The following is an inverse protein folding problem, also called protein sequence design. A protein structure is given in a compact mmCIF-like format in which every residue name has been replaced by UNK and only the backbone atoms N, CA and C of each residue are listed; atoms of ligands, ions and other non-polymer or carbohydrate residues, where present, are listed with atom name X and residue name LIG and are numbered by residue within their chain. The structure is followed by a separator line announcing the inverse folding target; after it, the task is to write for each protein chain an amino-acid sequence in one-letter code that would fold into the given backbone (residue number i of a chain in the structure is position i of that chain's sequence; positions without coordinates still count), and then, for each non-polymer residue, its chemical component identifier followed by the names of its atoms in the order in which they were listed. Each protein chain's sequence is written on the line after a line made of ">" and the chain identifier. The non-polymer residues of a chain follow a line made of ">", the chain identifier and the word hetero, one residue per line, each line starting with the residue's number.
data_IF_852040685333
#
_entry.id   IF_852040685333
#
_cell.length_a   1.000
_cell.length_b   1.000
_cell.length_c   1.000
_cell.angle_alpha   90.00
_cell.angle_beta   90.00
_cell.angle_gamma   90.00
#
_symmetry.space_group_name_H-M   'P 1'
#
loop_
_entity.id
_entity.type
_entity.pdbx_description
1 polymer ?
#
# COMPACT_ATOMS: atom_id res chain seq x y z
N UNK A 1 8.64 -11.08 -11.77
CA UNK A 1 8.07 -10.82 -12.92
C UNK A 1 6.88 -9.97 -12.34
N UNK A 2 6.63 -8.60 -12.30
CA UNK A 2 5.50 -7.89 -12.42
C UNK A 2 4.52 -8.15 -13.71
N UNK A 3 3.30 -8.54 -13.72
CA UNK A 3 2.39 -8.79 -15.02
C UNK A 3 1.57 -7.67 -15.22
N UNK A 4 1.92 -6.56 -16.19
CA UNK A 4 1.49 -5.63 -16.28
C UNK A 4 0.14 -5.58 -16.42
N UNK A 5 -0.84 -6.48 -17.00
CA UNK A 5 -2.03 -6.99 -17.20
C UNK A 5 -3.13 -7.11 -15.91
N UNK A 6 -2.71 -7.61 -14.71
CA UNK A 6 -2.57 -7.84 -13.48
C UNK A 6 -2.70 -6.47 -12.46
N UNK A 7 -1.71 -5.58 -13.25
CA UNK A 7 -1.31 -3.71 -12.48
C UNK A 7 -2.46 -3.35 -12.79
N UNK A 8 -2.93 -3.11 -13.81
CA UNK A 8 -4.05 -2.21 -14.87
C UNK A 8 -5.39 -2.45 -13.77
N UNK A 9 -6.00 -4.11 -13.62
CA UNK A 9 -6.93 -4.23 -12.63
C UNK A 9 -6.97 -3.52 -11.67
N UNK A 10 -5.81 -4.29 -10.80
CA UNK A 10 -5.75 -3.94 -9.50
C UNK A 10 -5.77 -2.13 -9.10
N UNK A 11 -5.47 -1.36 -9.81
CA UNK A 11 -5.51 -0.01 -9.79
C UNK A 11 -6.63 0.26 -10.19
N UNK A 12 -7.47 -0.29 -11.17
CA UNK A 12 -8.84 -0.02 -11.22
C UNK A 12 -9.85 -0.46 -10.35
N UNK A 13 -9.32 -1.40 -9.59
CA UNK A 13 -10.52 -1.88 -8.40
C UNK A 13 -10.42 -0.68 -7.16
N UNK A 14 -8.87 -0.14 -6.89
CA UNK A 14 -8.38 0.68 -5.72
C UNK A 14 -9.07 2.14 -5.82
N UNK A 15 -9.38 2.62 -7.58
CA UNK A 15 -9.66 4.15 -7.86
C UNK A 15 -11.45 3.50 -8.04
N UNK A 16 -11.98 2.51 -7.66
CA UNK A 16 -13.29 2.24 -7.74
C UNK A 16 -13.86 1.94 -6.15
N UNK A 17 -12.58 2.06 -5.02
CA UNK A 17 -13.02 1.90 -3.61
C UNK A 17 -12.70 2.94 -2.86
N UNK A 18 -11.54 3.51 -3.65
CA UNK A 18 -10.75 4.84 -2.86
C UNK A 18 -11.20 6.39 -3.55
N UNK A 19 -11.13 7.40 -2.64
CA UNK A 19 -11.49 8.65 -3.36
C UNK A 19 -10.11 9.38 -3.84
N UNK A 20 -9.01 9.34 -3.80
CA UNK A 20 -8.17 10.02 -3.62
C UNK A 20 -6.87 8.63 -4.06
N UNK A 21 -6.12 8.22 -5.09
CA UNK A 21 -5.15 6.76 -5.17
C UNK A 21 -3.65 7.73 -5.33
N UNK A 22 -2.70 7.48 -4.74
CA UNK A 22 -1.69 8.26 -4.89
C UNK A 22 -0.27 6.92 -5.24
N UNK A 23 -0.08 7.00 -5.92
CA UNK A 23 1.33 5.83 -6.18
C UNK A 23 2.51 6.07 -5.99
N UNK A 24 3.39 5.25 -5.19
CA UNK A 24 4.66 5.34 -5.20
C UNK A 24 5.45 4.94 -6.19
N UNK A 25 5.64 5.67 -7.19
CA UNK A 25 6.77 6.04 -8.12
C UNK A 25 7.94 5.87 -8.22
N UNK A 26 8.60 6.57 -6.98
CA UNK A 26 9.69 5.91 -6.74
C UNK A 26 10.45 5.03 -6.08
N UNK A 27 9.07 4.54 -5.25
CA UNK A 27 9.72 2.61 -4.93
C UNK A 27 9.02 1.83 -5.60
N UNK A 28 10.24 1.23 -5.85
CA UNK A 28 10.17 -0.13 -6.18
C UNK A 28 10.29 -1.45 -5.87
N UNK A 29 10.96 -1.38 -4.31
CA UNK A 29 10.88 -2.44 -3.52
C UNK A 29 10.10 -1.35 -1.97
N UNK A 30 9.74 -2.31 -0.99
CA UNK A 30 9.64 -1.85 0.43
C UNK A 30 11.23 -2.41 1.05
N UNK A 31 11.93 -3.13 0.65
CA UNK A 31 13.34 -3.48 1.23
C UNK A 31 13.09 -4.90 1.89
N UNK A 32 11.96 -5.24 2.80
CA UNK A 32 11.21 -5.94 3.71
C UNK A 32 11.85 -7.78 2.94
N UNK A 33 11.83 -7.73 1.63
CA UNK A 33 12.34 -9.10 1.21
C UNK A 33 11.62 -10.59 1.52
N UNK A 34 10.99 -11.06 1.76
CA UNK A 34 10.39 -12.05 2.62
C UNK A 34 10.28 -11.42 4.34
N UNK A 35 11.47 -12.28 4.97
CA UNK A 35 11.35 -11.85 6.28
C UNK A 35 12.70 -10.68 6.61
N UNK A 36 13.14 -11.14 5.67
CA UNK A 36 14.22 -10.22 5.89
C UNK A 36 14.33 -8.31 6.44
N UNK A 37 13.51 -8.26 6.34
CA UNK A 37 13.14 -7.13 7.12
C UNK A 37 13.51 -6.47 8.50
N UNK A 38 12.25 -7.89 8.77
CA UNK A 38 12.57 -8.51 10.54
C UNK A 38 14.49 -8.37 11.17
N UNK A 39 15.03 -9.39 10.27
CA UNK A 39 16.40 -9.55 10.71
C UNK A 39 17.60 -8.07 10.30
N UNK A 40 17.25 -7.60 9.50
CA UNK A 40 17.99 -6.05 8.89
C UNK A 40 17.46 -4.96 8.32
N UNK A 41 16.60 -4.65 9.31
CA UNK A 41 15.45 -3.14 9.40
C UNK A 41 16.77 -2.79 8.30
N UNK A 42 17.41 -1.86 8.44
CA UNK A 42 18.20 -0.80 7.54
C UNK A 42 18.10 -0.91 6.26
N UNK A 43 17.46 -2.57 5.54
CA UNK A 43 16.91 -2.84 4.31
C UNK A 43 15.74 -1.70 3.90
N UNK A 44 14.97 -2.20 5.05
CA UNK A 44 13.37 -1.58 4.75
C UNK A 44 13.41 -0.13 5.11
N UNK A 45 14.08 0.38 5.80
CA UNK A 45 14.65 2.08 6.26
C UNK A 45 15.61 2.50 4.93
N UNK A 46 16.30 1.94 4.21
CA UNK A 46 17.25 2.39 3.17
C UNK A 46 16.45 2.32 1.96
N UNK A 47 15.35 1.33 1.68
CA UNK A 47 14.51 1.24 0.37
C UNK A 47 13.43 2.42 0.57
N UNK A 48 12.85 2.83 1.41
CA UNK A 48 11.74 3.66 1.74
C UNK A 48 12.31 5.30 1.76
N UNK A 49 13.76 5.47 2.31
CA UNK A 49 14.17 6.68 2.81
C UNK A 49 13.83 7.80 2.02
N UNK A 50 12.98 7.46 0.71
CA UNK A 50 12.25 8.69 -0.34
C UNK A 50 11.52 8.83 0.16
N UNK A 51 10.57 8.24 0.68
CA UNK A 51 8.97 8.05 1.32
C UNK A 51 8.62 8.90 1.35
N UNK A 52 7.58 10.40 1.09
CA UNK A 52 7.06 11.04 1.91
C UNK A 52 5.55 11.47 1.25
N UNK A 53 4.51 10.73 2.55
CA UNK A 53 3.45 10.63 1.71
C UNK A 53 2.62 11.59 2.17
N UNK A 54 2.11 12.26 1.76
CA UNK A 54 0.62 13.57 2.45
C UNK A 54 0.46 13.57 3.47
N UNK A 55 0.03 14.50 4.20
CA UNK A 55 -1.02 13.99 5.50
C UNK A 55 -2.22 13.70 5.21
N UNK A 56 -2.76 13.99 4.11
CA UNK A 56 -4.17 13.26 3.52
C UNK A 56 -4.20 11.93 3.53
N UNK A 57 -3.41 11.46 3.16
CA UNK A 57 -2.91 10.02 2.88
C UNK A 57 -3.18 9.15 4.35
N UNK A 58 -4.95 8.71 4.49
CA UNK A 58 -4.91 8.21 5.70
C UNK A 58 -4.56 6.89 5.87
N UNK A 59 -4.32 5.76 4.43
CA UNK A 59 -4.17 4.34 4.41
C UNK A 59 -3.37 4.18 3.32
N UNK A 60 -2.83 3.10 3.49
CA UNK A 60 -2.16 1.99 2.14
C UNK A 60 -2.89 1.10 1.17
N UNK A 61 -2.04 0.18 0.77
CA UNK A 61 -2.84 -0.72 0.05
C UNK A 61 -1.44 -1.46 -0.46
N UNK A 62 -1.35 -2.78 -0.15
CA UNK A 62 -0.36 -3.62 -0.90
C UNK A 62 -1.11 -5.10 -1.29
N UNK A 63 -0.56 -5.53 -2.29
CA UNK A 63 -0.78 -7.14 -2.54
C UNK A 63 0.23 -8.40 -2.08
N UNK A 64 1.08 -7.93 -1.05
CA UNK A 64 2.05 -8.83 -0.14
C UNK A 64 2.12 -8.23 1.09
N UNK A 65 2.16 -9.10 1.92
CA UNK A 65 1.77 -8.95 3.53
C UNK A 65 2.75 -8.69 4.08
N UNK A 66 4.31 -9.34 3.62
CA UNK A 66 5.82 -8.41 4.13
C UNK A 66 5.74 -6.67 3.84
N UNK A 67 4.92 -6.87 2.15
CA UNK A 67 5.07 -5.64 1.80
C UNK A 67 4.33 -4.32 3.21
N UNK A 68 3.08 -5.19 3.31
CA UNK A 68 2.11 -4.22 4.36
C UNK A 68 2.86 -4.05 5.38
N UNK A 69 3.88 -4.86 5.92
CA UNK A 69 4.33 -4.52 7.44
C UNK A 69 5.32 -3.52 6.78
N UNK A 70 6.10 -3.82 6.08
CA UNK A 70 7.40 -2.80 5.83
C UNK A 70 7.11 -1.50 5.51
N UNK A 71 6.22 -1.50 4.90
CA UNK A 71 5.43 0.19 4.63
C UNK A 71 4.76 0.44 6.03
N UNK A 72 4.26 -0.31 6.53
CA UNK A 72 3.45 0.66 7.64
C UNK A 72 4.64 0.65 9.05
N UNK A 73 5.44 0.18 8.78
CA UNK A 73 6.53 0.35 9.72
C UNK A 73 7.41 1.33 9.41
N UNK A 74 7.95 1.79 7.88
CA UNK A 74 8.38 2.84 7.61
C UNK A 74 7.86 3.82 8.20
N UNK A 75 6.81 4.08 7.44
CA UNK A 75 5.92 5.10 6.71
C UNK A 75 5.03 5.47 8.24
N UNK A 76 5.09 5.10 9.39
CA UNK A 76 3.31 5.38 10.24
C UNK A 76 2.26 4.99 9.70
N UNK A 77 1.86 4.78 8.38
CA UNK A 77 0.21 4.50 7.48
C UNK A 77 -0.11 3.33 7.38
N UNK A 78 -1.18 2.99 7.66
CA UNK A 78 -1.49 1.41 8.10
C UNK A 78 -1.63 0.97 6.25
N UNK A 79 -1.18 -0.23 6.36
CA UNK A 79 -1.13 -0.83 4.72
C UNK A 79 -2.07 -2.29 5.00
N UNK A 80 -2.90 -1.94 4.12
CA UNK A 80 -3.80 -2.97 3.98
C UNK A 80 -3.95 -3.97 2.60
N UNK A 81 -4.28 -5.28 2.47
CA UNK A 81 -4.22 -5.78 1.38
C UNK A 81 -5.64 -5.46 0.36
N UNK A 82 -5.32 -5.29 -0.49
CA UNK A 82 -6.67 -4.85 -1.83
C UNK A 82 -7.85 -6.17 -1.14
N UNK A 83 -7.80 -7.11 -0.65
CA UNK A 83 -8.77 -7.73 -0.08
C UNK A 83 -9.54 -7.08 1.14
N UNK A 84 -8.86 -6.59 2.04
CA UNK A 84 -9.55 -6.09 2.86
C UNK A 84 -10.24 -4.44 2.11
N UNK A 85 -9.96 -3.72 1.39
CA UNK A 85 -10.32 -2.69 1.15
C UNK A 85 -11.67 -3.39 0.02
N UNK A 86 -11.70 -4.24 -0.53
CA UNK A 86 -12.97 -4.53 -1.70
C UNK A 86 -13.67 -5.37 -0.17
N UNK A 87 -13.49 -5.69 0.58
CA UNK A 87 -14.09 -5.93 1.46
C UNK A 87 -15.22 -5.27 2.26
N UNK A 88 -14.11 -3.73 2.40
CA UNK A 88 -14.81 -2.42 3.24
C UNK A 88 -15.73 -1.90 2.21
N UNK A 89 -15.54 -2.25 1.08
CA UNK A 89 -15.83 -1.21 0.00
C UNK A 89 -17.41 -2.51 -0.09
N UNK A 90 -17.26 -3.25 -0.31
CA UNK A 90 -18.80 -4.23 -0.40
C UNK A 90 -19.59 -4.19 0.61
N UNK A 91 -19.25 -3.57 1.76
CA UNK A 91 -19.98 -3.13 3.19
C UNK A 91 -20.79 -2.22 2.90
N UNK A 92 -20.32 -1.11 1.95
CA UNK A 92 -21.25 0.07 1.90
C UNK A 92 -20.48 1.45 2.72
N UNK A 93 -19.70 1.02 3.93
CA UNK A 93 -19.53 1.88 4.47
C UNK A 93 -18.66 2.42 4.43
N UNK A 94 -17.92 2.83 3.10
CA UNK A 94 -16.97 3.96 2.90
C UNK A 94 -17.32 5.06 3.82
N UNK A 95 -15.82 5.17 4.73
CA UNK A 95 -15.69 6.09 5.52
C UNK A 95 -14.65 6.94 4.74
N UNK A 96 -15.72 8.01 3.47
CA UNK A 96 -14.99 8.64 3.08
C UNK A 96 -15.54 9.53 1.54
N UNK A 97 -16.90 8.63 1.58
CA UNK A 97 -17.94 8.76 0.60
C UNK A 97 -19.54 8.56 0.35
N UNK A 98 -19.72 10.30 0.91
CA UNK A 98 -21.18 10.62 1.22
C UNK A 98 -20.91 12.09 0.14
N UNK A 99 -21.69 11.94 -0.88
CA UNK A 99 -22.71 12.84 -1.32
C UNK A 99 -21.78 13.73 -2.14
#
# INVERSE_FOLDING_TARGET
>A
MRNAASDTKLRQLIAACADEVIELSEVTCCGFAGDRGFVVPELNAHALRRVNLPESCIEGVSTNRTCEIGLTAETGRIYHSIAYLLEECSRGTVSGKQS
#
